data_IF_550794766341
#
_entry.id   IF_550794766341
#
_cell.length_a   1.000
_cell.length_b   1.000
_cell.length_c   1.000
_cell.angle_alpha   90.00
_cell.angle_beta   90.00
_cell.angle_gamma   90.00
#
_symmetry.space_group_name_H-M   'P 1'
#
loop_
_entity.id
_entity.type
_entity.pdbx_description
1 polymer ?
#
# COMPACT_ATOMS: atom_id res chain seq x y z
N UNK A 1 -6.36 -7.45 4.58
CA UNK A 1 -6.18 -8.59 3.47
C UNK A 1 -6.04 -9.99 3.98
N UNK A 2 -6.55 -10.74 4.94
CA UNK A 2 -6.40 -12.01 5.77
C UNK A 2 -6.92 -12.48 4.94
N UNK A 3 -8.69 -12.67 4.87
CA UNK A 3 -9.37 -13.36 4.65
C UNK A 3 -10.50 -12.42 3.35
N UNK A 4 -11.12 -12.94 3.03
CA UNK A 4 -12.15 -12.16 1.52
C UNK A 4 -11.25 -12.42 -0.01
N UNK A 5 -11.78 -12.22 -0.60
CA UNK A 5 -11.84 -12.62 -2.27
C UNK A 5 -10.73 -11.17 -2.66
N UNK A 6 -9.85 -11.71 -3.14
CA UNK A 6 -8.89 -10.23 -4.03
C UNK A 6 -9.54 -9.52 -5.15
N UNK A 7 -10.52 -10.67 -6.00
CA UNK A 7 -11.23 -9.60 -7.15
C UNK A 7 -11.93 -8.66 -6.95
N UNK A 8 -12.22 -8.33 -5.82
CA UNK A 8 -12.75 -7.32 -5.11
C UNK A 8 -12.25 -5.93 -5.19
N UNK A 9 -10.75 -5.84 -4.62
CA UNK A 9 -9.58 -4.83 -4.86
C UNK A 9 -9.22 -4.89 -6.20
N UNK A 10 -9.03 -6.01 -7.09
CA UNK A 10 -8.53 -6.01 -8.29
C UNK A 10 -9.67 -4.83 -9.37
N UNK A 11 -10.85 -4.93 -9.18
CA UNK A 11 -11.77 -4.85 -9.65
C UNK A 11 -11.97 -2.97 -9.61
N UNK A 12 -11.48 -3.12 -7.96
CA UNK A 12 -11.39 -1.35 -7.58
C UNK A 12 -10.24 -0.84 -8.48
N UNK A 13 -8.85 -1.32 -8.04
CA UNK A 13 -7.73 -0.62 -8.48
C UNK A 13 -8.12 -0.61 -10.20
N UNK A 14 -8.17 -1.20 -10.63
CA UNK A 14 -8.48 -1.39 -12.33
C UNK A 14 -9.31 -0.18 -12.59
N UNK A 15 -10.67 0.29 -12.31
CA UNK A 15 -11.15 1.00 -12.61
C UNK A 15 -11.04 2.91 -12.09
N UNK A 16 -9.88 3.02 -11.36
CA UNK A 16 -9.29 4.01 -11.17
C UNK A 16 -8.69 5.17 -12.38
N UNK A 17 -9.68 6.15 -12.30
CA UNK A 17 -8.99 7.18 -13.05
C UNK A 17 -7.49 7.68 -13.33
N UNK A 18 -7.01 8.11 -14.21
CA UNK A 18 -5.55 8.76 -14.06
C UNK A 18 -5.98 9.80 -13.54
N UNK A 19 -4.67 10.46 -12.71
CA UNK A 19 -4.73 11.45 -11.83
C UNK A 19 -5.15 11.68 -10.52
N UNK A 20 -6.46 10.58 -10.60
CA UNK A 20 -6.43 10.29 -9.11
C UNK A 20 -5.80 9.89 -8.25
N UNK A 21 -5.47 10.84 -6.87
CA UNK A 21 -4.61 10.51 -5.74
C UNK A 21 -5.62 9.40 -4.84
N UNK A 22 -4.84 8.46 -4.48
CA UNK A 22 -4.75 7.12 -4.10
C UNK A 22 -4.05 6.87 -2.63
N UNK A 23 -4.77 7.20 -1.56
CA UNK A 23 -4.28 6.76 -0.30
C UNK A 23 -4.84 5.35 0.44
N UNK A 24 -3.92 4.25 1.01
CA UNK A 24 -3.93 3.45 1.28
C UNK A 24 -2.95 3.33 2.84
N UNK A 25 -3.79 2.36 3.39
CA UNK A 25 -3.47 2.23 5.18
C UNK A 25 -3.75 0.96 5.33
N UNK A 26 -2.03 0.06 5.67
CA UNK A 26 -3.04 -1.69 6.68
C UNK A 26 -3.68 -1.19 7.50
N UNK A 27 -4.36 -2.52 8.08
CA UNK A 27 -5.48 -3.20 9.10
C UNK A 27 -4.90 -4.35 9.33
N UNK A 28 -4.32 -4.48 10.86
CA UNK A 28 -4.24 -6.38 11.06
C UNK A 28 -2.95 -6.62 9.89
N UNK A 29 -3.85 -7.31 8.77
CA UNK A 29 -2.82 -8.08 7.81
C UNK A 29 -3.27 -7.34 6.46
N UNK A 30 -1.87 -6.42 5.53
CA UNK A 30 -2.21 -6.27 4.49
C UNK A 30 -1.65 -7.23 3.30
N UNK A 31 -1.53 -8.44 3.62
CA UNK A 31 -0.88 -9.00 2.68
C UNK A 31 -1.45 -10.76 2.67
N UNK A 32 -2.01 -11.26 3.19
CA UNK A 32 -2.15 -12.87 3.14
C UNK A 32 -2.84 -13.35 1.72
N UNK A 33 -3.68 -12.07 0.89
CA UNK A 33 -4.48 -12.23 0.02
C UNK A 33 -3.87 -11.64 -1.40
N UNK A 34 -3.31 -10.90 -1.00
CA UNK A 34 -2.59 -9.88 -2.12
C UNK A 34 -1.80 -10.62 -3.20
N UNK A 35 -1.92 -11.40 -4.77
CA UNK A 35 -2.00 -11.56 -5.27
C UNK A 35 -0.81 -10.87 -6.25
N UNK A 36 0.31 -11.73 -7.03
CA UNK A 36 0.77 -11.08 -8.07
C UNK A 36 0.01 -9.61 -8.81
N UNK A 37 -1.03 -9.71 -9.31
CA UNK A 37 -1.84 -9.14 -10.13
C UNK A 37 -2.18 -7.50 -9.20
N UNK A 38 -3.10 -7.99 -8.23
CA UNK A 38 -2.94 -6.61 -7.26
C UNK A 38 -1.52 -5.71 -6.72
N UNK A 39 -0.57 -6.59 -6.42
CA UNK A 39 0.91 -6.34 -6.32
C UNK A 39 1.28 -5.20 -7.31
N UNK A 40 1.12 -5.63 -8.52
CA UNK A 40 1.47 -5.14 -9.76
C UNK A 40 0.49 -4.11 -10.15
N UNK A 41 -0.62 -3.64 -9.84
CA UNK A 41 -1.03 -2.48 -9.48
C UNK A 41 -1.22 -1.69 -8.64
N UNK A 42 -0.92 -1.94 -7.61
CA UNK A 42 -0.33 -1.12 -6.40
C UNK A 42 0.92 -0.86 -6.95
N UNK A 43 2.06 -1.29 -7.23
CA UNK A 43 2.92 -0.58 -7.59
C UNK A 43 3.36 0.09 -8.75
N UNK A 44 2.35 0.00 -9.82
CA UNK A 44 2.15 0.68 -10.75
C UNK A 44 1.36 2.11 -10.33
N UNK A 45 0.34 2.44 -8.95
CA UNK A 45 0.18 3.69 -8.38
C UNK A 45 1.09 4.44 -7.87
N UNK A 46 2.50 3.89 -7.96
CA UNK A 46 3.69 4.45 -7.26
C UNK A 46 4.30 3.92 -6.29
N UNK A 47 4.00 2.54 -6.04
CA UNK A 47 4.26 2.07 -4.29
C UNK A 47 5.94 1.58 -4.81
N UNK A 48 6.82 1.36 -4.08
CA UNK A 48 7.90 0.53 -3.74
C UNK A 48 7.67 -0.80 -3.05
N UNK A 49 6.96 -0.97 -1.94
CA UNK A 49 6.80 -2.02 -0.99
C UNK A 49 5.61 -2.93 -0.89
N UNK A 50 4.36 -2.64 -2.09
CA UNK A 50 3.46 -3.50 -2.69
C UNK A 50 3.92 -4.69 -2.95
N UNK A 51 4.75 -4.88 -3.69
CA UNK A 51 5.22 -6.41 -4.14
C UNK A 51 5.89 -7.16 -2.92
N UNK A 52 6.17 -6.33 -2.14
CA UNK A 52 7.59 -7.03 -1.03
C UNK A 52 6.73 -7.36 0.58
N UNK A 53 5.08 -6.88 0.39
CA UNK A 53 4.37 -7.02 1.62
C UNK A 53 4.14 -8.15 2.39
N UNK A 54 4.87 -8.26 3.69
CA UNK A 54 4.68 -9.81 4.52
C UNK A 54 3.64 -9.81 5.19
N UNK A 55 2.73 -10.69 5.51
CA UNK A 55 1.93 -11.12 6.77
C UNK A 55 2.17 -9.95 7.94
N UNK A 56 1.25 -9.46 7.62
CA UNK A 56 1.38 -8.42 9.20
C UNK A 56 2.35 -7.18 9.31
N UNK A 57 2.74 -6.86 8.09
CA UNK A 57 3.76 -5.91 7.99
C UNK A 57 2.95 -4.91 8.10
N UNK A 58 2.98 -3.70 8.59
CA UNK A 58 2.36 -2.21 8.53
C UNK A 58 2.78 -1.43 7.30
N UNK A 59 1.80 -0.73 6.53
CA UNK A 59 2.13 0.20 5.60
C UNK A 59 1.05 0.99 5.36
N UNK A 60 1.68 2.01 5.14
CA UNK A 60 1.08 3.50 4.51
C UNK A 60 1.54 4.41 3.29
N UNK A 61 0.68 4.09 2.23
CA UNK A 61 0.94 4.74 1.04
C UNK A 61 0.23 6.28 0.28
N UNK A 62 0.99 6.60 -0.17
CA UNK A 62 -0.15 7.82 -0.92
C UNK A 62 0.84 7.56 -2.68
N UNK A 63 0.20 7.41 -3.37
CA UNK A 63 0.37 7.36 -5.01
C UNK A 63 -0.73 7.89 -5.56
N UNK A 64 -0.17 8.32 -6.81
CA UNK A 64 -1.97 8.26 -7.80
C UNK A 64 -1.27 7.67 -9.26
N UNK A 65 -2.32 7.05 -10.07
CA UNK A 65 -2.74 6.37 -10.98
C UNK A 65 -2.20 7.19 -12.60
N UNK A 66 -1.42 6.87 -13.05
CA UNK A 66 -0.64 7.40 -13.94
C UNK A 66 0.71 8.16 -13.94
N UNK A 67 1.28 7.92 -12.20
CA UNK A 67 2.40 8.31 -11.71
C UNK A 67 3.59 7.53 -12.50
N UNK A 68 4.71 7.88 -13.58
CA UNK A 68 5.61 7.25 -13.54
C UNK A 68 6.94 7.07 -12.99
N UNK A 69 6.99 7.26 -12.06
CA UNK A 69 8.04 7.41 -10.59
C UNK A 69 7.72 6.89 -9.32
N UNK A 70 8.12 6.12 -8.88
CA UNK A 70 7.74 6.24 -6.94
C UNK A 70 7.38 6.88 -6.35
N UNK A 71 6.32 6.51 -5.27
CA UNK A 71 5.58 8.16 -4.52
C UNK A 71 7.14 8.26 -3.59
N UNK A 72 7.61 9.87 -3.09
CA UNK A 72 7.68 10.14 -2.07
C UNK A 72 7.32 9.50 -0.83
N UNK A 73 5.64 9.31 -0.59
CA UNK A 73 5.16 9.17 0.34
C UNK A 73 4.15 7.94 0.52
N UNK A 74 5.45 7.07 1.67
CA UNK A 74 5.29 5.91 1.62
C UNK A 74 6.32 5.37 2.77
N UNK A 75 5.74 4.53 3.94
CA UNK A 75 5.99 3.84 4.66
C UNK A 75 5.76 2.80 4.76
N UNK A 76 6.85 1.72 5.62
CA UNK A 76 7.01 0.23 5.83
C UNK A 76 7.45 -0.33 7.01
N UNK A 77 6.96 -0.96 8.13
CA UNK A 77 7.43 -1.32 9.26
C UNK A 77 7.20 -3.28 8.79
N UNK A 78 8.13 -3.53 8.68
CA UNK A 78 8.26 -5.64 8.25
C UNK A 78 7.98 -5.95 10.10
N UNK A 79 6.82 -6.86 9.61
CA UNK A 79 6.65 -7.71 11.09
C UNK A 79 7.87 -8.39 11.50
N UNK A 80 8.40 -8.61 12.29
CA UNK A 80 9.63 -8.77 12.89
C UNK A 80 9.89 -9.27 14.44
N UNK A 81 9.85 -10.14 15.24
CA UNK A 81 9.44 -10.42 16.56
C UNK A 81 10.14 -10.28 17.24
N UNK A 82 11.73 -9.79 16.60
CA UNK A 82 12.31 -9.09 17.95
C UNK A 82 12.02 -7.71 18.02
N UNK A 83 11.53 -6.96 17.21
CA UNK A 83 11.49 -5.18 16.77
C UNK A 83 10.01 -4.88 17.14
N UNK A 84 9.11 -6.00 17.07
CA UNK A 84 7.86 -5.45 17.49
C UNK A 84 7.07 -5.13 18.38
N UNK A 85 6.77 -3.98 18.57
CA UNK A 85 5.81 -3.14 19.84
C UNK A 85 4.83 -3.98 20.55
N UNK A 86 3.80 -4.66 19.65
CA UNK A 86 2.78 -5.56 20.23
C UNK A 86 3.43 -6.91 20.11
N UNK A 87 2.96 -7.65 20.66
CA UNK A 87 2.27 -9.59 20.81
C UNK A 87 2.66 -9.86 18.92
N UNK A 88 2.91 -10.08 18.00
CA UNK A 88 3.09 -10.19 16.93
C UNK A 88 2.68 -9.04 15.96
N UNK A 89 3.04 -7.81 16.08
CA UNK A 89 2.64 -6.60 15.06
C UNK A 89 3.63 -5.55 15.64
N UNK A 90 4.09 -5.18 14.15
CA UNK A 90 4.61 -3.80 14.14
C UNK A 90 4.42 -2.84 15.07
N UNK A 91 4.89 -1.58 15.32
CA UNK A 91 4.43 -0.34 15.82
C UNK A 91 3.73 0.24 14.88
N UNK A 92 2.32 1.45 15.12
CA UNK A 92 1.96 2.16 14.06
C UNK A 92 2.32 3.23 13.48
N UNK A 93 2.41 2.73 12.06
CA UNK A 93 2.64 3.66 11.17
C UNK A 93 2.14 5.34 10.99
N UNK A 94 3.04 6.82 11.12
CA UNK A 94 2.21 8.16 10.90
C UNK A 94 3.33 8.70 9.79
N UNK A 95 2.10 9.12 8.80
CA UNK A 95 3.08 10.00 7.85
C UNK A 95 1.76 10.92 7.21
N UNK A 96 3.00 12.23 7.00
CA UNK A 96 2.14 13.29 6.80
C UNK A 96 3.11 14.14 5.66
N UNK A 97 2.04 15.41 4.73
CA UNK A 97 2.82 16.03 3.79
C UNK A 97 2.00 16.59 2.79
N UNK A 98 2.72 17.47 1.74
CA UNK A 98 1.96 17.93 0.83
C UNK A 98 2.07 17.64 -0.30
N UNK A 99 0.96 17.33 -0.68
CA UNK A 99 0.83 16.31 -2.31
C UNK A 99 0.92 17.71 -3.04
N UNK A 100 1.54 17.77 -4.39
CA UNK A 100 1.66 18.56 -5.60
C UNK A 100 0.23 18.49 -6.28
N UNK A 101 -0.48 19.72 -6.46
CA UNK A 101 -1.35 19.94 -6.83
C UNK A 101 -1.05 19.50 -8.76
N UNK A 102 -1.71 18.48 -9.32
CA UNK A 102 -1.48 18.72 -10.64
C UNK A 102 -1.96 19.85 -11.44
N UNK A 103 -1.14 20.38 -12.26
CA UNK A 103 -1.28 21.64 -13.17
C UNK A 103 -1.49 20.64 -14.21
N UNK A 104 -2.28 21.66 -15.01
CA UNK A 104 -2.63 20.93 -16.33
C UNK A 104 -1.58 21.57 -17.80
#
# INVERSE_FOLDING_TARGET
>A
MYSGDVKLLLDFLKVIPHGTIVMVASYDDPATKLNDEARTLLSELGSSYASKLGFRDNWTFIGAKGLQEKSPYEQHLKNDAAKNKYDGWPEVLEMEGCIPKKMD
#
